data_IF_760043017747
#
_entry.id   IF_760043017747
#
_cell.length_a   1.000
_cell.length_b   1.000
_cell.length_c   1.000
_cell.angle_alpha   90.00
_cell.angle_beta   90.00
_cell.angle_gamma   90.00
#
_symmetry.space_group_name_H-M   'P 1'
#
loop_
_entity.id
_entity.type
_entity.pdbx_description
1 polymer ?
#
# COMPACT_ATOMS: atom_id res chain seq x y z
N UNK A 1 -24.67 0.62 -3.58
CA UNK A 1 -23.33 0.70 -3.60
C UNK A 1 -21.99 0.62 -4.24
N UNK A 2 -21.18 1.48 -4.43
CA UNK A 2 -20.34 1.68 -5.30
C UNK A 2 -18.71 1.64 -5.17
N UNK A 3 -18.10 0.72 -4.97
CA UNK A 3 -16.91 1.09 -4.60
C UNK A 3 -15.59 1.58 -5.96
N UNK A 4 -14.32 2.52 -5.41
CA UNK A 4 -13.86 3.33 -6.10
C UNK A 4 -12.21 2.58 -6.70
N UNK A 5 -12.19 2.68 -7.75
CA UNK A 5 -10.90 2.00 -8.32
C UNK A 5 -10.06 2.04 -9.43
N UNK A 6 -9.21 1.98 -9.73
CA UNK A 6 -8.08 2.55 -10.54
C UNK A 6 -7.83 4.09 -10.50
N UNK A 7 -7.88 4.08 -9.21
CA UNK A 7 -7.21 5.47 -8.56
C UNK A 7 -5.94 5.58 -8.55
N UNK A 8 -5.74 7.12 -9.34
CA UNK A 8 -4.27 7.08 -9.65
C UNK A 8 -3.53 7.37 -8.78
N UNK A 9 -2.49 7.67 -7.92
CA UNK A 9 -1.52 7.76 -7.15
C UNK A 9 -1.30 9.44 -7.60
N UNK A 10 -1.57 10.22 -7.00
CA UNK A 10 -1.33 11.91 -7.34
C UNK A 10 -0.76 12.62 -5.85
N UNK A 11 0.15 13.64 -5.94
CA UNK A 11 0.00 14.50 -4.60
C UNK A 11 -1.14 14.53 -4.17
N UNK A 12 -1.16 14.19 -2.16
CA UNK A 12 0.10 13.98 -1.57
C UNK A 12 0.47 12.75 -1.85
N UNK A 13 -0.18 11.53 -2.42
CA UNK A 13 -0.13 9.71 -2.36
C UNK A 13 0.51 9.09 -3.40
N UNK A 14 1.21 10.04 -4.35
CA UNK A 14 2.38 9.72 -5.28
C UNK A 14 3.43 9.48 -4.65
N UNK A 15 3.73 8.98 -3.14
CA UNK A 15 4.87 8.51 -2.46
C UNK A 15 4.42 7.61 -1.53
N UNK A 16 4.68 6.82 -0.65
CA UNK A 16 4.53 5.38 -0.31
C UNK A 16 4.71 6.36 1.38
N UNK A 17 4.00 6.49 1.99
CA UNK A 17 3.99 7.06 2.90
C UNK A 17 4.85 6.37 4.00
N UNK A 18 5.85 7.66 4.40
CA UNK A 18 6.67 6.59 5.66
C UNK A 18 6.29 6.97 6.71
N UNK A 19 5.12 7.42 7.58
CA UNK A 19 4.30 8.25 8.44
C UNK A 19 2.60 7.94 8.16
N UNK A 20 1.98 7.52 9.30
CA UNK A 20 0.18 7.64 9.10
C UNK A 20 -0.21 6.44 8.44
N UNK A 21 -1.04 5.86 8.02
CA UNK A 21 -1.84 5.24 6.90
C UNK A 21 -1.63 5.32 5.67
N UNK A 22 -0.81 3.92 5.09
CA UNK A 22 -0.90 3.34 3.82
C UNK A 22 -1.78 2.24 3.54
N UNK A 23 -2.49 2.40 2.16
CA UNK A 23 -2.82 1.18 1.86
C UNK A 23 -2.67 0.13 0.73
N UNK A 24 -2.68 -0.99 0.95
CA UNK A 24 -1.82 -1.60 -0.04
C UNK A 24 -3.22 -3.41 -0.65
N UNK A 25 -2.94 -3.44 -2.38
CA UNK A 25 -3.88 -3.90 -3.12
C UNK A 25 -2.96 -5.98 -2.85
N UNK A 26 -3.59 -6.38 -2.56
CA UNK A 26 -2.91 -7.80 -2.52
C UNK A 26 -3.40 -8.32 -4.40
N UNK A 27 -2.18 -8.64 -4.54
CA UNK A 27 -1.89 -8.78 -6.03
C UNK A 27 -1.94 -10.43 -6.37
N UNK A 28 -1.90 -11.12 -4.98
CA UNK A 28 -1.87 -12.37 -5.09
C UNK A 28 -0.78 -13.04 -4.14
N UNK A 29 -0.65 -14.69 -3.87
CA UNK A 29 0.45 -15.39 -3.26
C UNK A 29 1.55 -15.00 -4.20
N UNK A 30 2.63 -15.50 -3.54
CA UNK A 30 3.73 -15.60 -3.93
C UNK A 30 4.82 -13.89 -4.63
N UNK A 31 5.80 -14.20 -5.43
CA UNK A 31 6.16 -13.05 -6.15
C UNK A 31 5.63 -12.03 -6.12
N UNK A 32 6.41 -10.72 -6.33
CA UNK A 32 5.50 -9.65 -6.85
C UNK A 32 6.68 -9.64 -8.42
N UNK A 33 5.70 -9.32 -9.49
CA UNK A 33 6.01 -9.35 -10.89
C UNK A 33 6.58 -8.18 -11.28
N UNK A 34 6.35 -7.48 -10.24
CA UNK A 34 7.49 -6.16 -10.90
C UNK A 34 8.04 -5.47 -9.11
N UNK A 35 8.62 -6.33 -8.52
CA UNK A 35 9.27 -5.95 -6.92
C UNK A 35 10.14 -4.74 -7.26
N UNK A 36 9.83 -3.56 -6.76
CA UNK A 36 10.22 -2.55 -6.27
C UNK A 36 11.84 -2.13 -5.58
N UNK A 37 12.38 -1.75 -6.55
CA UNK A 37 13.87 -1.59 -5.79
C UNK A 37 13.56 -0.31 -4.97
N UNK A 38 13.76 -0.02 -3.63
CA UNK A 38 13.79 0.71 -2.59
C UNK A 38 15.38 1.46 -2.76
N UNK A 39 15.48 2.92 -2.54
CA UNK A 39 16.69 3.44 -2.37
C UNK A 39 17.47 2.52 -1.12
N UNK A 40 16.65 2.58 -0.30
CA UNK A 40 17.07 2.36 1.23
C UNK A 40 16.32 0.99 1.70
N UNK A 41 17.25 0.36 1.67
CA UNK A 41 16.68 -0.83 2.58
C UNK A 41 16.33 -1.19 3.84
N UNK A 42 15.94 -0.13 4.36
CA UNK A 42 15.34 -0.19 5.96
C UNK A 42 13.81 0.30 5.86
N UNK A 43 13.45 1.28 4.42
CA UNK A 43 12.33 1.59 4.16
C UNK A 43 11.85 0.16 3.46
N UNK A 44 12.13 -0.21 2.51
CA UNK A 44 11.46 -2.18 2.33
C UNK A 44 11.24 -2.97 3.30
N UNK A 45 12.40 -2.67 4.76
CA UNK A 45 12.28 -3.82 5.74
C UNK A 45 10.99 -3.15 6.75
N UNK A 46 10.47 -2.17 6.78
CA UNK A 46 9.76 -0.96 7.73
C UNK A 46 8.25 -1.60 6.91
N UNK A 47 8.33 -1.89 5.39
CA UNK A 47 6.80 -1.93 4.58
C UNK A 47 6.37 -3.27 4.93
N UNK A 48 7.66 -4.47 4.52
CA UNK A 48 7.25 -6.00 5.00
C UNK A 48 7.09 -6.60 6.07
N UNK A 49 7.94 -5.58 7.09
CA UNK A 49 7.39 -6.02 8.80
C UNK A 49 5.62 -5.35 8.73
N UNK A 50 5.64 -4.13 8.76
CA UNK A 50 4.28 -3.56 9.05
C UNK A 50 3.16 -4.50 8.26
N UNK A 51 3.25 -5.00 6.69
CA UNK A 51 2.38 -5.80 6.11
C UNK A 51 2.10 -7.26 6.89
N UNK A 52 3.53 -7.37 7.09
CA UNK A 52 3.29 -9.14 7.66
C UNK A 52 2.73 -9.44 9.90
N UNK A 53 3.32 -7.73 10.20
CA UNK A 53 2.49 -7.58 11.32
C UNK A 53 1.10 -7.04 11.64
N UNK A 54 0.39 -6.73 9.88
CA UNK A 54 -1.19 -6.02 9.71
C UNK A 54 -2.34 -6.87 10.47
N UNK A 55 -3.10 -6.48 11.38
CA UNK A 55 -4.25 -7.31 11.66
C UNK A 55 -5.53 -6.90 10.67
N UNK A 56 -5.40 -5.95 9.89
CA UNK A 56 -6.28 -5.84 8.87
C UNK A 56 -6.88 -7.55 7.75
N UNK A 57 -7.76 -7.51 8.62
CA UNK A 57 -8.78 -9.08 8.17
C UNK A 57 -9.05 -8.50 6.56
N UNK A 58 -8.86 -7.32 5.74
CA UNK A 58 -9.87 -7.42 4.24
C UNK A 58 -9.11 -8.22 3.32
N UNK A 59 -9.81 -8.79 2.56
CA UNK A 59 -9.16 -9.62 1.71
C UNK A 59 -8.63 -9.77 0.37
N UNK A 60 -8.61 -8.19 -0.20
CA UNK A 60 -8.49 -7.91 -0.83
C UNK A 60 -7.49 -6.37 -0.99
N UNK A 61 -7.45 -5.73 -0.21
CA UNK A 61 -6.29 -4.78 0.76
C UNK A 61 -6.07 -4.76 1.82
N UNK A 62 -5.24 -4.24 1.90
CA UNK A 62 -4.50 -4.08 3.87
C UNK A 62 -3.92 -2.78 3.69
N UNK A 63 -4.50 -1.88 4.69
CA UNK A 63 -4.15 -1.13 5.61
C UNK A 63 -2.87 -1.57 6.92
N UNK A 64 -1.78 -0.64 6.21
CA UNK A 64 -1.06 -0.52 7.55
C UNK A 64 -0.37 0.96 8.20
N UNK A 65 -0.09 0.74 9.26
CA UNK A 65 0.51 1.87 9.98
C UNK A 65 1.82 2.23 10.55
N UNK A 66 2.05 3.93 9.79
CA UNK A 66 3.90 3.77 10.01
C UNK A 66 3.88 4.44 10.47
N UNK A 67 5.25 4.41 11.73
CA UNK A 67 5.51 5.72 12.50
C UNK A 67 6.54 7.18 12.19
N UNK A 68 7.01 6.71 10.82
CA UNK A 68 7.95 7.84 10.40
C UNK A 68 9.81 7.61 10.59
N UNK A 69 9.78 6.18 11.63
CA UNK A 69 11.32 5.74 11.86
C UNK A 69 11.68 4.91 11.50
N UNK A 70 13.16 4.89 10.35
CA UNK A 70 13.91 3.81 9.48
C UNK A 70 13.24 3.90 8.25
N UNK A 71 12.34 5.07 7.41
CA UNK A 71 11.52 5.15 6.38
C UNK A 71 12.12 6.54 5.59
N UNK A 72 12.11 6.17 4.34
CA UNK A 72 12.39 7.28 3.42
C UNK A 72 11.13 7.43 2.22
N UNK A 73 10.57 8.77 2.04
CA UNK A 73 9.56 8.98 1.32
C UNK A 73 10.34 9.00 0.14
N UNK A 74 9.90 8.40 -0.94
CA UNK A 74 10.79 8.16 -2.19
C UNK A 74 9.82 8.76 -3.09
N UNK A 75 9.65 9.27 -4.00
CA UNK A 75 8.88 9.42 -5.74
C UNK A 75 9.12 8.14 -6.42
N UNK A 76 9.76 7.37 -6.33
CA UNK A 76 10.03 5.98 -6.76
C UNK A 76 9.41 5.11 -6.31
N UNK A 77 8.88 5.03 -5.38
CA UNK A 77 7.26 4.42 -4.40
C UNK A 77 6.07 4.48 -5.10
N UNK A 78 5.79 4.93 -6.10
CA UNK A 78 4.30 4.96 -6.88
C UNK A 78 4.33 3.90 -7.09
N UNK A 79 3.20 3.10 -6.78
CA UNK A 79 2.99 1.79 -7.05
C UNK A 79 3.85 0.68 -6.36
N UNK A 80 4.89 0.91 -5.01
CA UNK A 80 5.59 0.16 -5.11
C UNK A 80 5.23 -1.43 -4.99
N UNK A 81 6.10 -2.46 -5.36
CA UNK A 81 5.39 -3.69 -5.08
C UNK A 81 6.26 -4.09 -4.16
N UNK A 82 5.92 -4.90 -2.65
CA UNK A 82 6.68 -5.43 -1.82
C UNK A 82 5.89 -6.95 -1.64
N UNK A 83 6.85 -7.72 -1.14
CA UNK A 83 6.38 -9.30 -0.49
C UNK A 83 6.52 -9.38 0.97
N UNK A 84 5.41 -9.78 1.62
CA UNK A 84 5.59 -9.55 2.55
C UNK A 84 4.08 -11.16 2.79
N UNK A 85 4.92 -12.07 3.69
CA UNK A 85 3.74 -13.24 4.79
C UNK A 85 3.51 -14.14 3.16
N UNK A 86 4.37 -14.57 1.85
CA UNK A 86 4.59 -14.78 0.99
C UNK A 86 3.21 -14.34 -0.03
N UNK A 87 2.94 -13.28 0.37
CA UNK A 87 2.21 -12.96 -0.43
C UNK A 87 2.51 -11.23 -1.71
N UNK A 88 2.08 -11.01 -2.43
CA UNK A 88 2.48 -9.47 -3.05
C UNK A 88 1.51 -8.52 -2.91
N UNK A 89 2.28 -7.47 -2.13
CA UNK A 89 1.53 -6.29 -1.91
C UNK A 89 1.86 -5.47 -3.13
N UNK A 90 0.89 -4.20 -3.43
CA UNK A 90 1.17 -3.23 -4.19
C UNK A 90 0.80 -1.64 -3.31
N UNK A 91 1.34 -0.88 -3.64
CA UNK A 91 0.84 0.08 -2.35
C UNK A 91 -0.12 1.03 -3.50
N UNK A 92 -1.02 1.30 -3.18
CA UNK A 92 -2.39 1.90 -3.83
C UNK A 92 -2.96 3.34 -3.17
N UNK A 93 -4.02 3.90 -3.53
CA UNK A 93 -4.19 4.89 -3.13
C UNK A 93 -5.64 4.50 -1.81
N UNK A 94 -4.82 5.67 -0.70
CA UNK A 94 -6.02 5.26 0.60
C UNK A 94 -7.60 5.14 0.18
N UNK A 95 -8.35 5.47 -0.96
CA UNK A 95 -9.62 5.34 -1.24
C UNK A 95 -9.76 3.83 -2.12
N UNK A 96 -8.75 3.03 -2.69
CA UNK A 96 -9.02 2.51 -3.59
C UNK A 96 -10.23 1.16 -2.67
N UNK A 97 -11.00 0.78 -3.22
CA UNK A 97 -12.29 0.15 -2.93
C UNK A 97 -12.85 0.35 -1.38
N UNK A 98 -12.86 1.69 -0.97
CA UNK A 98 -13.66 2.42 -0.41
C UNK A 98 -14.85 2.32 -1.09
N UNK A 99 -16.49 1.96 0.12
CA UNK A 99 -17.44 2.23 -0.70
C UNK A 99 -18.26 3.57 -0.23
N UNK A 100 -18.64 3.94 -0.94
CA UNK A 100 -19.62 5.26 -0.94
C UNK A 100 -20.95 5.27 -1.21
N UNK A 101 -21.99 5.62 -0.50
CA UNK A 101 -23.54 5.67 -0.39
C UNK A 101 -23.78 7.26 -1.32
N UNK A 102 -23.98 6.84 -2.40
CA UNK A 102 -24.37 7.92 -2.91
C UNK A 102 -25.60 8.67 -3.32
N UNK A 103 -26.30 9.00 -2.20
CA UNK A 103 -27.64 9.28 -2.08
C UNK A 103 -28.97 10.16 -2.90
N UNK A 104 -27.98 10.39 -3.73
CA UNK A 104 -28.78 11.29 -4.73
C UNK A 104 -27.80 11.04 -6.32
N UNK A 105 -28.88 10.18 -7.67
CA UNK A 105 -28.58 10.52 -8.64
C UNK A 105 -28.86 11.06 -9.62
#
# INVERSE_FOLDING_TARGET
VYEIRDLRLESPYDVSACSGTSRWLRLGSGSCPSSTTFADTMTKTTFVTALSESLDTNLLVRDITLQGTNCTADENTIGAQVEADGECFQHVHPDLHNVYDFPLW
#
